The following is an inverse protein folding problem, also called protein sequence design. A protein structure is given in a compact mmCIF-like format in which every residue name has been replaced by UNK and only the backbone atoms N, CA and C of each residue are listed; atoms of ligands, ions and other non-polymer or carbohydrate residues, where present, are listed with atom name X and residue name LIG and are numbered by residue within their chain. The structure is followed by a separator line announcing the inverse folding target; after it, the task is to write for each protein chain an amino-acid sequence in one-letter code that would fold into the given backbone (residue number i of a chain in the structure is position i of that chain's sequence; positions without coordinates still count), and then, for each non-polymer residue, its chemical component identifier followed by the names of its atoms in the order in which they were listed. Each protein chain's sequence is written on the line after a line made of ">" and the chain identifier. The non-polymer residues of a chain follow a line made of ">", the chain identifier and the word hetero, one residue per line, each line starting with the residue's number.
data_IF_827168380703
#
_entry.id   IF_827168380703
#
_cell.length_a   1.000
_cell.length_b   1.000
_cell.length_c   1.000
_cell.angle_alpha   90.00
_cell.angle_beta   90.00
_cell.angle_gamma   90.00
#
_symmetry.space_group_name_H-M   'P 1'
#
loop_
_entity.id
_entity.type
_entity.pdbx_description
1 polymer ?
#
# COMPACT_ATOMS: atom_id res chain seq x y z
N UNK A 1 -39.73 1.36 16.66
CA UNK A 1 -38.38 2.17 16.62
C UNK A 1 -37.38 1.17 17.14
N UNK A 2 -37.20 0.56 16.27
CA UNK A 2 -35.55 -0.13 16.67
C UNK A 2 -35.12 0.16 14.86
N UNK A 3 -33.74 0.74 15.15
CA UNK A 3 -32.44 1.06 14.26
C UNK A 3 -32.14 -0.29 13.32
N UNK A 4 -32.29 0.52 12.17
CA UNK A 4 -31.49 -0.65 11.23
C UNK A 4 -30.17 -0.84 11.60
N UNK A 5 -29.67 -2.09 11.95
CA UNK A 5 -28.25 -2.53 12.27
C UNK A 5 -27.64 -2.15 11.10
N UNK A 6 -26.51 -1.62 10.79
CA UNK A 6 -25.39 -1.06 9.76
C UNK A 6 -24.54 -2.69 9.23
N UNK A 7 -23.40 -2.12 8.07
CA UNK A 7 -23.08 -3.69 7.24
C UNK A 7 -23.53 -4.70 6.72
N UNK A 8 -24.44 -4.03 6.21
CA UNK A 8 -24.79 -5.35 4.04
C UNK A 8 -23.62 -5.42 3.80
N UNK A 9 -22.87 -6.16 3.89
CA UNK A 9 -21.99 -6.88 2.79
C UNK A 9 -21.00 -5.56 2.32
N UNK A 10 -20.07 -5.62 2.97
CA UNK A 10 -18.45 -4.77 2.68
C UNK A 10 -18.01 -6.70 1.82
N UNK A 11 -17.72 -6.36 0.96
CA UNK A 11 -17.55 -7.02 -0.21
C UNK A 11 -16.47 -8.02 0.39
N UNK A 12 -15.65 -8.85 1.16
CA UNK A 12 -14.68 -9.40 1.66
C UNK A 12 -13.62 -9.45 0.88
N UNK A 13 -13.53 -9.16 -0.56
CA UNK A 13 -12.14 -8.96 -1.45
C UNK A 13 -11.74 -6.87 -1.09
N UNK A 14 -13.14 -6.14 -0.90
CA UNK A 14 -12.32 -4.77 0.11
C UNK A 14 -11.36 -4.99 1.04
N UNK A 15 -12.06 -5.57 2.15
CA UNK A 15 -11.79 -5.94 3.45
C UNK A 15 -10.26 -6.57 3.25
N UNK A 16 -9.86 -7.40 2.58
CA UNK A 16 -8.87 -7.77 2.40
C UNK A 16 -7.55 -6.90 1.42
N UNK A 17 -8.50 -6.48 0.33
CA UNK A 17 -6.88 -5.22 -0.72
C UNK A 17 -6.54 -4.30 0.40
N UNK A 18 -8.08 -3.51 1.58
CA UNK A 18 -7.12 -2.31 2.52
C UNK A 18 -6.23 -2.96 2.93
N UNK A 19 -6.56 -4.08 4.05
CA UNK A 19 -5.72 -4.57 5.10
C UNK A 19 -3.88 -5.39 3.98
N UNK A 20 -4.22 -5.66 2.77
CA UNK A 20 -2.59 -5.95 1.83
C UNK A 20 -2.07 -5.05 1.93
N UNK A 21 -2.90 -3.75 1.45
CA UNK A 21 -2.08 -2.01 1.15
C UNK A 21 -1.46 -1.57 2.47
N UNK A 22 -2.03 -1.79 3.24
CA UNK A 22 -1.61 -1.31 4.62
C UNK A 22 -0.47 -2.10 5.17
N UNK A 23 -0.45 -3.59 5.04
CA UNK A 23 0.95 -4.48 5.26
C UNK A 23 1.61 -3.85 4.40
N UNK A 24 1.11 -3.92 2.49
CA UNK A 24 2.49 -3.58 2.16
C UNK A 24 3.10 -1.95 2.23
N UNK A 25 2.15 -0.99 2.61
CA UNK A 25 2.91 0.62 3.10
C UNK A 25 3.29 0.21 4.30
N UNK A 26 3.39 -0.75 5.45
CA UNK A 26 4.00 -1.19 6.23
C UNK A 26 5.32 -1.86 6.22
N UNK A 27 5.17 -2.38 5.24
CA UNK A 27 6.86 -2.96 4.32
C UNK A 27 7.81 -1.92 3.69
N UNK A 28 6.54 -1.67 3.36
CA UNK A 28 7.53 0.28 2.35
C UNK A 28 8.31 1.02 3.79
N UNK A 29 7.35 1.14 4.81
CA UNK A 29 8.04 2.02 5.91
C UNK A 29 9.38 1.40 6.51
N UNK A 30 9.21 0.16 6.73
CA UNK A 30 10.14 -0.71 7.33
C UNK A 30 11.96 -0.69 6.55
N UNK A 31 11.36 -0.80 5.09
CA UNK A 31 12.23 -1.08 4.33
C UNK A 31 13.31 0.70 4.23
N UNK A 32 12.51 1.71 4.51
CA UNK A 32 12.86 3.32 4.17
C UNK A 32 13.86 3.38 5.73
N UNK A 33 12.85 3.10 7.02
CA UNK A 33 13.47 2.81 7.96
C UNK A 33 14.96 2.29 8.35
N UNK A 34 15.00 1.13 7.62
CA UNK A 34 16.35 0.43 7.42
C UNK A 34 17.42 0.57 6.51
N UNK A 35 17.35 1.81 5.55
CA UNK A 35 17.79 2.41 4.88
C UNK A 35 18.10 1.74 3.70
N UNK A 36 17.21 0.58 3.35
CA UNK A 36 16.75 0.00 2.16
C UNK A 36 16.97 0.49 0.62
N UNK A 37 17.53 0.20 0.31
CA UNK A 37 17.25 0.88 -1.13
C UNK A 37 18.15 2.31 -1.81
N UNK A 38 17.83 2.73 -2.88
CA UNK A 38 18.98 4.60 -2.73
C UNK A 38 18.02 5.11 -2.28
N UNK A 39 18.69 6.27 -1.63
CA UNK A 39 18.39 7.65 -0.99
C UNK A 39 17.31 8.40 -1.20
N UNK A 40 17.33 8.35 -2.88
CA UNK A 40 16.57 9.22 -3.89
C UNK A 40 14.73 8.67 -3.55
N UNK A 41 15.20 7.31 -2.98
CA UNK A 41 13.37 6.48 -2.59
C UNK A 41 13.10 6.88 -1.84
N UNK A 42 13.51 7.25 -0.57
CA UNK A 42 14.02 7.29 0.77
C UNK A 42 12.87 8.81 0.74
N UNK A 43 13.53 9.56 -0.24
CA UNK A 43 12.91 11.32 -0.36
C UNK A 43 11.65 11.35 -1.04
N UNK A 44 11.31 10.27 -2.26
CA UNK A 44 10.19 9.92 -2.72
C UNK A 44 9.28 9.82 -2.33
N UNK A 45 9.19 8.66 -1.36
CA UNK A 45 7.95 7.85 -0.97
C UNK A 45 7.74 9.08 0.64
N UNK A 46 8.93 9.27 1.22
CA UNK A 46 8.00 10.07 2.05
C UNK A 46 7.52 11.41 1.63
N UNK A 47 7.72 12.22 0.70
CA UNK A 47 7.23 12.70 0.07
C UNK A 47 5.46 12.53 -0.51
N UNK A 48 5.51 11.49 -1.04
CA UNK A 48 4.16 10.81 -1.70
C UNK A 48 3.63 10.61 -0.59
N UNK A 49 4.03 9.78 0.66
CA UNK A 49 2.96 9.71 1.74
C UNK A 49 2.50 10.58 2.28
N UNK A 50 3.30 12.06 2.16
CA UNK A 50 2.75 13.22 2.87
C UNK A 50 1.48 13.60 1.96
N UNK A 51 1.82 13.39 0.68
CA UNK A 51 0.49 14.02 -0.22
C UNK A 51 -0.57 13.03 -0.14
N UNK A 52 -0.04 11.92 0.01
CA UNK A 52 -1.52 11.30 0.29
C UNK A 52 -2.13 11.19 1.62
N UNK A 53 -1.56 11.58 2.70
CA UNK A 53 -2.38 12.08 3.71
C UNK A 53 -2.54 13.51 3.67
N UNK A 54 -2.34 14.67 3.55
CA UNK A 54 -2.63 16.24 3.00
C UNK A 54 -4.18 15.77 1.88
N UNK A 55 -3.85 14.86 0.62
CA UNK A 55 -5.22 14.69 0.17
C UNK A 55 -6.57 13.80 0.98
N UNK A 56 -6.12 13.27 2.22
CA UNK A 56 -6.96 11.86 2.48
C UNK A 56 -7.32 10.52 2.27
N UNK A 57 -6.47 10.27 1.25
CA UNK A 57 -6.69 9.16 0.50
C UNK A 57 -5.86 7.80 1.44
N UNK A 58 -6.71 6.77 0.77
CA UNK A 58 -6.17 5.42 1.54
C UNK A 58 -5.23 5.23 1.70
N UNK A 59 -4.86 3.50 1.70
CA UNK A 59 -3.42 3.19 1.39
C UNK A 59 -3.51 2.64 0.18
N UNK A 60 -4.89 1.63 0.20
CA UNK A 60 -4.89 1.24 -1.07
C UNK A 60 -5.03 2.29 -2.76
N UNK A 61 -5.64 3.53 -2.54
CA UNK A 61 -5.35 4.75 -3.20
C UNK A 61 -3.71 4.45 -3.83
N UNK A 62 -2.93 4.58 -2.52
CA UNK A 62 -1.14 5.05 -2.72
C UNK A 62 -0.73 3.93 -3.62
N UNK A 63 -0.97 2.85 -3.01
CA UNK A 63 -0.36 1.38 -3.53
C UNK A 63 -0.72 1.60 -5.19
N UNK A 64 -1.78 1.50 -5.45
CA UNK A 64 -2.26 1.41 -7.06
C UNK A 64 -1.91 2.37 -8.33
N UNK A 65 -1.67 3.77 -6.99
CA UNK A 65 -0.95 4.69 -7.94
C UNK A 65 0.56 4.89 -8.32
N UNK A 66 0.93 3.99 -6.86
CA UNK A 66 2.68 3.65 -7.14
C UNK A 66 3.42 2.25 -7.71
N UNK A 67 2.38 1.64 -8.23
CA UNK A 67 2.98 0.31 -8.43
C UNK A 67 3.87 -0.43 -9.38
N UNK A 68 3.80 0.89 -10.29
CA UNK A 68 5.64 0.47 -11.26
C UNK A 68 6.74 1.13 -10.34
N UNK A 69 6.06 1.90 -9.59
CA UNK A 69 7.63 2.36 -8.68
C UNK A 69 7.67 1.69 -7.43
N UNK A 70 6.55 1.07 -6.68
CA UNK A 70 7.14 -0.09 -5.72
C UNK A 70 7.33 -1.57 -6.40
N UNK A 71 7.24 -1.77 -7.19
CA UNK A 71 7.78 -3.10 -7.99
C UNK A 71 9.18 -2.64 -8.37
N UNK A 72 10.15 -1.26 -8.75
CA UNK A 72 10.70 -0.74 -8.76
C UNK A 72 11.75 -0.88 -7.58
N UNK A 73 11.11 -0.65 -6.67
CA UNK A 73 11.95 -0.32 -5.18
C UNK A 73 12.01 -1.61 -4.64
N UNK A 74 10.55 -2.34 -4.42
CA UNK A 74 10.88 -3.90 -3.45
C UNK A 74 12.09 -4.70 -4.62
N UNK A 75 12.19 -4.61 -5.95
CA UNK A 75 12.75 -5.28 -6.77
C UNK A 75 14.85 -4.47 -6.24
N UNK A 76 14.68 -3.48 -6.22
CA UNK A 76 16.22 -3.53 -5.79
C UNK A 76 16.28 -3.38 -4.13
N UNK A 77 15.16 -3.67 -3.79
CA UNK A 77 15.23 -3.83 -2.18
C UNK A 77 15.14 -5.48 -1.79
N UNK A 78 15.52 -6.48 -3.06
CA UNK A 78 15.25 -7.85 -2.89
C UNK A 78 14.46 -8.77 -2.32
N UNK A 79 13.27 -7.63 -1.81
CA UNK A 79 11.93 -8.07 -1.10
C UNK A 79 10.95 -8.59 -2.05
N UNK A 80 11.44 -10.00 -1.94
CA UNK A 80 10.26 -10.68 -2.68
C UNK A 80 9.33 -11.36 -2.27
N UNK A 81 8.72 -11.18 -0.44
CA UNK A 81 7.65 -10.79 -0.12
C UNK A 81 6.65 -9.80 -0.45
N UNK A 82 7.29 -8.77 -0.41
CA UNK A 82 6.83 -7.50 -0.67
C UNK A 82 6.22 -7.21 -2.02
N UNK A 83 6.87 -8.31 -3.02
CA UNK A 83 6.62 -8.01 -4.60
C UNK A 83 5.63 -8.99 -4.60
N UNK A 84 5.47 -10.52 -4.03
CA UNK A 84 4.32 -11.32 -4.53
C UNK A 84 2.68 -10.63 -3.76
N UNK A 85 3.29 -9.70 -2.52
CA UNK A 85 1.97 -8.71 -2.05
C UNK A 85 1.45 -7.92 -3.11
N UNK A 86 2.45 -7.24 -3.68
CA UNK A 86 2.24 -6.20 -4.64
C UNK A 86 1.47 -6.81 -5.66
N UNK A 87 1.75 -8.45 -6.10
CA UNK A 87 1.43 -8.61 -7.29
C UNK A 87 0.07 -9.10 -7.17
N UNK A 88 -0.24 -9.62 -6.21
CA UNK A 88 -1.59 -9.98 -5.41
C UNK A 88 -2.50 -8.74 -5.16
N UNK A 89 -2.04 -7.34 -4.89
CA UNK A 89 -2.74 -6.19 -4.47
C UNK A 89 -3.10 -5.71 -6.31
N UNK A 90 -2.21 -6.02 -7.11
CA UNK A 90 -2.56 -5.53 -8.31
C UNK A 90 -3.20 -6.32 -9.46
N UNK A 91 -3.71 -7.47 -9.29
CA UNK A 91 -4.53 -8.92 -9.54
C UNK A 91 -6.09 -8.60 -9.25
N UNK A 92 -5.56 -8.39 -8.06
CA UNK A 92 -7.24 -8.09 -7.31
C UNK A 92 -7.73 -7.00 -6.72
N UNK A 93 -7.07 -6.06 -6.69
CA UNK A 93 -7.47 -4.74 -6.48
C UNK A 93 -7.38 -3.62 -7.02
N UNK A 94 -6.27 -3.51 -8.12
CA UNK A 94 -6.32 -2.60 -9.14
C UNK A 94 -7.07 -2.49 -10.35
#
# INVERSE_FOLDING_TARGET
>A
MLTPDSDRYISFCNIECDQNADLLVTLLDKHLDAGHGKEQWHSYFRNKQQEQKNMGRDNLNFVGNQLNVLYSYFAECDDSDALDLLYKLEQECC
#
